data_IF_176435704917
#
_entry.id   IF_176435704917
#
_cell.length_a   1.000
_cell.length_b   1.000
_cell.length_c   1.000
_cell.angle_alpha   90.00
_cell.angle_beta   90.00
_cell.angle_gamma   90.00
#
_symmetry.space_group_name_H-M   'P 1'
#
loop_
_entity.id
_entity.type
_entity.pdbx_description
1 polymer ?
2 non-polymer ?
3 non-polymer ?
4 non-polymer ?
5 water ?
#
# COMPACT_ATOMS: atom_id res chain seq x y z
N UNK A 9 -23.19 16.45 -15.33
CA UNK A 9 -22.02 16.74 -16.18
C UNK A 9 -20.75 16.90 -15.36
N UNK A 10 -19.60 16.81 -16.03
CA UNK A 10 -18.31 17.07 -15.40
C UNK A 10 -18.06 18.57 -15.26
N UNK A 11 -17.22 18.97 -14.31
CA UNK A 11 -16.93 20.41 -14.14
C UNK A 11 -16.28 20.99 -15.39
N UNK A 12 -16.58 22.25 -15.68
CA UNK A 12 -15.99 22.93 -16.83
C UNK A 12 -14.47 23.00 -16.78
N UNK A 13 -13.93 23.22 -15.58
CA UNK A 13 -12.47 23.32 -15.43
C UNK A 13 -11.76 21.99 -15.71
N UNK A 14 -12.44 20.89 -15.43
CA UNK A 14 -11.90 19.56 -15.72
C UNK A 14 -11.94 19.29 -17.23
N UNK A 15 -13.16 19.35 -17.77
CA UNK A 15 -13.43 19.27 -19.21
C UNK A 15 -12.47 20.12 -20.04
N UNK A 16 -12.07 21.27 -19.51
CA UNK A 16 -11.14 22.13 -20.22
C UNK A 16 -9.81 21.46 -20.55
N UNK A 17 -9.37 20.54 -19.67
CA UNK A 17 -8.02 19.97 -19.78
C UNK A 17 -8.01 18.50 -20.13
N UNK A 18 -9.14 17.85 -19.95
CA UNK A 18 -9.20 16.41 -20.08
C UNK A 18 -10.48 15.98 -20.77
N UNK A 19 -10.34 14.95 -21.59
CA UNK A 19 -11.48 14.27 -22.17
C UNK A 19 -11.75 13.02 -21.32
N UNK A 20 -12.92 12.97 -20.70
CA UNK A 20 -13.24 11.85 -19.83
C UNK A 20 -13.62 10.62 -20.64
N UNK A 21 -13.29 9.45 -20.12
CA UNK A 21 -13.56 8.22 -20.85
C UNK A 21 -14.17 7.17 -19.92
N UNK A 22 -13.85 5.90 -20.17
CA UNK A 22 -14.47 4.76 -19.51
C UNK A 22 -14.25 4.73 -18.00
N UNK A 23 -15.20 4.13 -17.28
CA UNK A 23 -15.02 3.82 -15.87
C UNK A 23 -14.08 2.63 -15.76
N UNK A 24 -13.03 2.75 -14.97
CA UNK A 24 -12.10 1.65 -14.76
C UNK A 24 -12.56 0.84 -13.55
N UNK A 25 -13.10 1.53 -12.56
CA UNK A 25 -13.62 0.88 -11.37
C UNK A 25 -14.48 1.75 -10.46
N UNK A 26 -15.37 1.09 -9.73
CA UNK A 26 -16.21 1.72 -8.71
C UNK A 26 -16.69 0.61 -7.79
N UNK A 27 -16.89 0.92 -6.51
CA UNK A 27 -16.70 2.26 -6.01
C UNK A 27 -17.42 2.48 -4.69
N UNK A 28 -16.63 2.77 -3.66
CA UNK A 28 -17.18 3.06 -2.34
C UNK A 28 -16.81 4.50 -1.98
N UNK A 30 -15.76 6.31 -3.93
CA UNK A 30 -14.76 6.58 -4.95
C UNK A 30 -15.00 5.86 -6.27
N UNK A 31 -14.81 6.56 -7.38
CA UNK A 31 -14.83 5.94 -8.71
C UNK A 31 -13.58 6.34 -9.50
N UNK A 32 -13.11 5.45 -10.38
CA UNK A 32 -11.93 5.77 -11.19
C UNK A 32 -12.24 5.69 -12.69
N UNK A 33 -11.93 6.76 -13.39
CA UNK A 33 -12.17 6.79 -14.83
C UNK A 33 -10.89 6.99 -15.65
N UNK A 34 -10.87 6.41 -16.82
CA UNK A 34 -9.83 6.68 -17.80
C UNK A 34 -10.09 8.08 -18.36
N UNK A 35 -9.02 8.86 -18.51
CA UNK A 35 -9.15 10.13 -19.19
C UNK A 35 -7.93 10.43 -20.07
N UNK A 36 -8.08 11.41 -20.95
CA UNK A 36 -6.97 11.84 -21.79
C UNK A 36 -6.66 13.30 -21.53
N UNK A 37 -5.40 13.57 -21.26
CA UNK A 37 -4.96 14.94 -21.10
C UNK A 37 -4.90 15.59 -22.49
N UNK A 38 -5.68 16.64 -22.70
CA UNK A 38 -5.71 17.33 -23.99
C UNK A 38 -4.32 17.75 -24.50
N UNK A 39 -3.59 18.49 -23.68
CA UNK A 39 -2.24 18.97 -24.00
C UNK A 39 -1.27 17.91 -24.55
N UNK A 40 -1.30 16.70 -24.00
CA UNK A 40 -0.34 15.66 -24.38
C UNK A 40 -0.94 14.48 -25.15
N UNK A 41 -2.27 14.37 -25.10
CA UNK A 41 -2.98 13.20 -25.65
C UNK A 41 -2.62 11.90 -24.94
N UNK A 42 -2.10 12.02 -23.73
CA UNK A 42 -1.73 10.84 -22.97
C UNK A 42 -2.85 10.41 -22.03
N UNK A 43 -2.84 9.13 -21.68
CA UNK A 43 -3.83 8.58 -20.77
C UNK A 43 -3.48 8.92 -19.33
N UNK A 44 -4.50 9.28 -18.56
CA UNK A 44 -4.37 9.51 -17.12
C UNK A 44 -5.52 8.78 -16.41
N UNK A 45 -5.46 8.69 -15.09
CA UNK A 45 -6.59 8.18 -14.36
C UNK A 45 -7.18 9.34 -13.58
N UNK A 46 -8.49 9.37 -13.44
CA UNK A 46 -9.14 10.40 -12.65
C UNK A 46 -10.03 9.76 -11.60
N UNK A 47 -9.69 9.98 -10.34
CA UNK A 47 -10.48 9.47 -9.25
C UNK A 47 -11.55 10.47 -8.82
N UNK A 48 -12.80 10.02 -8.83
CA UNK A 48 -13.93 10.86 -8.46
C UNK A 48 -14.50 10.46 -7.09
N UNK A 49 -14.30 11.35 -6.12
CA UNK A 49 -14.78 11.12 -4.77
C UNK A 49 -15.93 12.08 -4.50
N UNK A 50 -17.12 11.52 -4.29
CA UNK A 50 -18.34 12.33 -4.14
C UNK A 50 -18.38 13.10 -2.82
N UNK A 51 -18.69 14.39 -2.90
CA UNK A 51 -18.87 15.22 -1.70
C UNK A 51 -20.14 14.83 -0.95
N UNK A 65 -13.97 15.13 2.80
CA UNK A 65 -13.56 16.52 2.63
C UNK A 65 -12.19 16.79 3.29
N UNK A 66 -12.09 16.50 4.58
CA UNK A 66 -10.81 16.61 5.30
C UNK A 66 -9.95 15.41 4.93
N UNK A 67 -10.59 14.26 4.83
CA UNK A 67 -9.97 13.10 4.24
C UNK A 67 -9.19 13.49 2.98
N UNK A 68 -9.81 14.33 2.14
CA UNK A 68 -9.27 14.60 0.82
C UNK A 68 -8.12 15.60 0.82
N UNK A 69 -8.27 16.70 1.55
CA UNK A 69 -7.19 17.69 1.63
C UNK A 69 -5.92 17.05 2.24
N UNK A 70 -6.12 16.20 3.22
CA UNK A 70 -5.04 15.42 3.82
C UNK A 70 -4.39 14.57 2.74
N UNK A 71 -5.24 13.82 2.04
CA UNK A 71 -4.75 12.91 1.04
C UNK A 71 -3.98 13.69 -0.03
N UNK A 72 -4.57 14.80 -0.49
CA UNK A 72 -3.94 15.62 -1.52
C UNK A 72 -2.58 16.10 -1.06
N UNK A 73 -2.55 16.69 0.14
CA UNK A 73 -1.31 17.27 0.67
C UNK A 73 -0.25 16.20 0.88
N UNK A 74 -0.67 15.05 1.41
CA UNK A 74 0.22 13.90 1.52
C UNK A 74 0.74 13.48 0.14
N UNK A 75 -0.17 13.29 -0.81
CA UNK A 75 0.20 12.89 -2.17
C UNK A 75 1.15 13.88 -2.85
N UNK A 76 0.90 15.18 -2.68
CA UNK A 76 1.77 16.22 -3.24
C UNK A 76 3.20 16.13 -2.72
N UNK A 77 3.35 15.75 -1.45
CA UNK A 77 4.67 15.80 -0.83
C UNK A 77 5.50 14.54 -1.10
N UNK A 78 4.83 13.46 -1.47
CA UNK A 78 5.53 12.18 -1.58
C UNK A 78 6.15 11.99 -2.96
N UNK A 79 7.31 11.35 -2.99
CA UNK A 79 8.00 11.15 -4.25
C UNK A 79 8.80 9.84 -4.23
N UNK A 80 8.14 8.77 -4.62
CA UNK A 80 8.76 7.45 -4.63
C UNK A 80 8.19 6.66 -5.80
N UNK A 81 9.02 5.82 -6.42
CA UNK A 81 8.63 5.03 -7.60
C UNK A 81 7.45 4.06 -7.36
N UNK A 82 7.27 3.64 -6.11
CA UNK A 82 6.22 2.67 -5.79
C UNK A 82 5.10 3.31 -5.00
N UNK A 83 4.96 4.62 -5.17
CA UNK A 83 3.84 5.35 -4.59
C UNK A 83 3.18 6.20 -5.67
N UNK A 84 1.86 6.06 -5.80
CA UNK A 84 1.09 6.77 -6.82
C UNK A 84 1.32 8.30 -6.79
N UNK A 85 1.47 8.90 -7.97
CA UNK A 85 1.71 10.35 -8.05
C UNK A 85 0.51 11.14 -8.58
N UNK A 86 0.23 12.26 -7.94
CA UNK A 86 -0.88 13.12 -8.32
C UNK A 86 -0.46 14.14 -9.39
N UNK A 87 -1.33 14.34 -10.37
CA UNK A 87 -1.02 15.21 -11.50
C UNK A 87 -1.81 16.50 -11.45
N UNK A 88 -3.02 16.42 -10.89
CA UNK A 88 -3.92 17.57 -10.86
C UNK A 88 -5.06 17.28 -9.90
N UNK A 89 -5.80 18.32 -9.53
CA UNK A 89 -6.89 18.19 -8.55
C UNK A 89 -8.00 19.22 -8.81
N UNK A 90 -9.24 18.78 -8.75
CA UNK A 90 -10.39 19.67 -8.93
C UNK A 90 -11.41 19.56 -7.78
N UNK A 91 -11.67 20.68 -7.13
CA UNK A 91 -12.64 20.78 -6.04
C UNK A 91 -13.97 21.35 -6.53
N UNK A 92 -14.96 20.49 -6.72
CA UNK A 92 -16.22 20.91 -7.35
C UNK A 92 -17.46 20.35 -6.65
N UNK A 93 -18.51 20.08 -7.42
CA UNK A 93 -19.70 19.44 -6.85
C UNK A 93 -19.22 18.12 -6.26
N UNK A 94 -18.15 17.59 -6.85
CA UNK A 94 -17.46 16.42 -6.33
C UNK A 94 -15.96 16.68 -6.36
N UNK A 95 -15.19 15.74 -5.80
CA UNK A 95 -13.74 15.80 -5.82
C UNK A 95 -13.18 15.07 -7.03
N UNK A 96 -12.22 15.67 -7.72
CA UNK A 96 -11.60 15.03 -8.87
C UNK A 96 -10.09 15.01 -8.72
N UNK A 97 -9.53 13.81 -8.54
CA UNK A 97 -8.09 13.69 -8.45
C UNK A 97 -7.51 13.06 -9.71
N UNK A 98 -6.57 13.76 -10.34
CA UNK A 98 -5.95 13.28 -11.57
C UNK A 98 -4.60 12.67 -11.26
N UNK A 99 -4.41 11.42 -11.68
CA UNK A 99 -3.19 10.69 -11.38
C UNK A 99 -2.65 9.94 -12.58
N UNK A 100 -1.38 9.54 -12.50
CA UNK A 100 -0.78 8.66 -13.49
C UNK A 100 -1.58 7.35 -13.59
N UNK A 101 -1.84 6.91 -14.81
CA UNK A 101 -2.66 5.73 -15.05
C UNK A 101 -1.88 4.46 -14.77
N UNK A 102 -2.52 3.54 -14.07
CA UNK A 102 -1.95 2.22 -13.82
C UNK A 102 -2.70 1.21 -14.68
N UNK A 103 -2.14 0.89 -15.84
CA UNK A 103 -2.85 0.10 -16.83
C UNK A 103 -3.03 -1.36 -16.40
N UNK A 104 -2.23 -1.80 -15.44
CA UNK A 104 -2.29 -3.17 -14.96
C UNK A 104 -3.41 -3.49 -13.99
N UNK A 105 -4.06 -2.46 -13.44
CA UNK A 105 -5.15 -2.69 -12.51
C UNK A 105 -4.72 -3.11 -11.11
N UNK A 106 -5.68 -3.63 -10.35
CA UNK A 106 -5.47 -3.99 -8.94
C UNK A 106 -4.75 -5.33 -8.75
N UNK A 107 -3.93 -5.41 -7.71
CA UNK A 107 -3.29 -6.66 -7.32
C UNK A 107 -4.41 -7.65 -6.94
N UNK A 108 -5.51 -7.10 -6.45
CA UNK A 108 -6.68 -7.91 -6.09
C UNK A 108 -7.02 -8.93 -7.20
N UNK A 109 -7.14 -8.45 -8.44
CA UNK A 109 -7.50 -9.32 -9.55
C UNK A 109 -6.54 -10.48 -9.78
N UNK A 110 -5.29 -10.31 -9.39
CA UNK A 110 -4.30 -11.37 -9.58
C UNK A 110 -4.38 -12.48 -8.52
N UNK A 111 -5.18 -12.27 -7.48
CA UNK A 111 -5.19 -13.20 -6.35
C UNK A 111 -6.60 -13.65 -5.97
N UNK A 112 -7.59 -13.11 -6.65
CA UNK A 112 -8.98 -13.48 -6.39
C UNK A 112 -9.25 -14.93 -6.87
N UNK A 113 -10.19 -15.61 -6.22
CA UNK A 113 -10.55 -16.96 -6.57
C UNK A 113 -9.39 -17.95 -6.50
N UNK A 114 -8.62 -17.88 -5.43
CA UNK A 114 -7.48 -18.77 -5.22
C UNK A 114 -6.43 -18.74 -6.32
N UNK A 115 -6.48 -17.72 -7.16
CA UNK A 115 -5.40 -17.49 -8.08
C UNK A 115 -4.16 -17.19 -7.24
N UNK A 116 -3.00 -17.61 -7.73
CA UNK A 116 -1.78 -17.38 -6.97
C UNK A 116 -0.62 -17.09 -7.89
N UNK A 117 0.23 -16.18 -7.45
CA UNK A 117 1.38 -15.77 -8.23
C UNK A 117 2.57 -16.70 -7.97
N UNK A 118 3.43 -16.85 -8.98
CA UNK A 118 4.70 -17.53 -8.76
C UNK A 118 5.35 -16.88 -7.57
N UNK A 119 5.98 -17.67 -6.70
CA UNK A 119 6.65 -17.12 -5.54
C UNK A 119 7.57 -15.97 -5.92
N UNK A 120 8.16 -16.05 -7.11
CA UNK A 120 9.15 -15.07 -7.53
C UNK A 120 8.48 -13.75 -7.92
N UNK A 121 7.24 -13.84 -8.36
CA UNK A 121 6.45 -12.65 -8.65
C UNK A 121 6.04 -11.98 -7.34
N UNK A 122 5.56 -12.79 -6.38
CA UNK A 122 5.31 -12.32 -5.03
C UNK A 122 6.49 -11.53 -4.49
N UNK A 123 7.69 -12.04 -4.71
CA UNK A 123 8.85 -11.43 -4.13
C UNK A 123 9.07 -10.05 -4.74
N UNK A 124 8.99 -9.99 -6.07
CA UNK A 124 9.22 -8.74 -6.78
C UNK A 124 8.21 -7.70 -6.31
N UNK A 125 6.94 -8.10 -6.27
CA UNK A 125 5.88 -7.22 -5.80
C UNK A 125 6.10 -6.81 -4.34
N UNK A 126 6.32 -7.80 -3.47
CA UNK A 126 6.41 -7.53 -2.05
C UNK A 126 7.57 -6.62 -1.71
N UNK A 127 8.66 -6.78 -2.46
CA UNK A 127 9.84 -5.96 -2.27
C UNK A 127 9.47 -4.49 -2.52
N UNK A 128 8.76 -4.24 -3.61
CA UNK A 128 8.34 -2.87 -3.89
C UNK A 128 7.41 -2.30 -2.80
N UNK A 129 6.46 -3.12 -2.33
CA UNK A 129 5.54 -2.70 -1.28
C UNK A 129 6.32 -2.29 -0.02
N UNK A 130 7.34 -3.09 0.29
CA UNK A 130 8.17 -2.87 1.46
C UNK A 130 8.94 -1.54 1.31
N UNK A 131 9.52 -1.31 0.14
CA UNK A 131 10.18 -0.04 -0.15
C UNK A 131 9.23 1.15 0.03
N UNK A 132 8.03 1.01 -0.52
CA UNK A 132 7.02 2.06 -0.50
C UNK A 132 6.63 2.38 0.94
N UNK A 133 6.34 1.33 1.69
CA UNK A 133 5.87 1.51 3.05
C UNK A 133 7.02 1.95 3.96
N UNK A 134 8.22 1.44 3.69
CA UNK A 134 9.40 1.94 4.41
C UNK A 134 9.53 3.46 4.22
N UNK A 135 9.33 3.89 2.98
CA UNK A 135 9.45 5.30 2.63
C UNK A 135 8.38 6.14 3.36
N UNK A 136 7.17 5.62 3.42
CA UNK A 136 6.08 6.27 4.14
C UNK A 136 6.47 6.45 5.60
N UNK A 137 6.95 5.38 6.20
CA UNK A 137 7.31 5.44 7.60
C UNK A 137 8.47 6.42 7.87
N UNK A 138 9.52 6.39 7.04
CA UNK A 138 10.61 7.38 7.16
C UNK A 138 10.05 8.80 7.12
N UNK A 139 8.98 9.01 6.38
CA UNK A 139 8.40 10.33 6.19
C UNK A 139 7.22 10.62 7.11
N UNK A 140 7.14 9.87 8.22
CA UNK A 140 6.09 10.06 9.21
C UNK A 140 4.65 9.84 8.77
N UNK A 141 4.45 8.93 7.83
CA UNK A 141 3.09 8.66 7.32
C UNK A 141 2.72 7.19 7.52
N UNK A 142 1.54 6.93 8.07
CA UNK A 142 1.03 5.56 8.21
C UNK A 142 -0.15 5.39 7.25
N UNK A 143 -0.10 4.36 6.41
CA UNK A 143 -1.13 4.19 5.39
C UNK A 143 -2.48 3.80 6.00
N UNK A 144 -2.49 2.68 6.73
CA UNK A 144 -3.63 2.23 7.53
C UNK A 144 -4.75 1.53 6.75
N UNK A 145 -4.57 1.34 5.46
CA UNK A 145 -5.53 0.62 4.66
C UNK A 145 -4.82 -0.16 3.54
N UNK A 146 -3.67 -0.75 3.85
CA UNK A 146 -2.98 -1.54 2.84
C UNK A 146 -3.76 -2.84 2.60
N UNK A 147 -4.00 -3.13 1.33
CA UNK A 147 -4.71 -4.33 0.91
C UNK A 147 -4.58 -4.46 -0.62
N UNK A 148 -4.81 -5.66 -1.14
CA UNK A 148 -4.60 -5.90 -2.58
C UNK A 148 -5.34 -4.91 -3.49
N UNK A 149 -6.43 -4.31 -3.05
CA UNK A 149 -7.16 -3.40 -3.94
C UNK A 149 -6.48 -2.03 -4.01
N UNK A 150 -5.55 -1.78 -3.09
CA UNK A 150 -4.83 -0.52 -3.04
C UNK A 150 -3.41 -0.67 -3.50
N UNK A 151 -3.13 -1.79 -4.17
CA UNK A 151 -1.86 -2.01 -4.80
C UNK A 151 -2.14 -2.10 -6.30
N UNK A 152 -1.57 -1.17 -7.06
CA UNK A 152 -1.82 -1.16 -8.49
C UNK A 152 -0.58 -1.61 -9.27
N UNK A 153 -0.84 -2.32 -10.37
CA UNK A 153 0.20 -2.76 -11.30
C UNK A 153 0.33 -1.78 -12.49
N UNK A 154 1.55 -1.52 -12.89
CA UNK A 154 1.78 -0.46 -13.89
C UNK A 154 1.51 -0.92 -15.32
N UNK A 155 1.59 -2.23 -15.55
CA UNK A 155 1.26 -2.75 -16.87
C UNK A 155 0.59 -4.11 -16.74
N UNK A 156 0.29 -4.73 -17.89
CA UNK A 156 -0.37 -6.02 -17.92
C UNK A 156 0.65 -7.16 -17.84
N UNK A 157 1.93 -6.80 -17.85
CA UNK A 157 3.01 -7.77 -17.70
C UNK A 157 3.04 -8.32 -16.27
N UNK A 158 3.55 -9.54 -16.11
CA UNK A 158 3.61 -10.20 -14.81
C UNK A 158 4.77 -9.59 -14.02
N UNK A 159 5.76 -9.10 -14.75
CA UNK A 159 6.88 -8.41 -14.15
C UNK A 159 6.75 -6.92 -14.39
N UNK A 160 6.16 -6.21 -13.43
CA UNK A 160 6.00 -4.77 -13.58
C UNK A 160 6.28 -3.99 -12.30
N UNK A 161 6.15 -2.67 -12.38
CA UNK A 161 6.22 -1.81 -11.23
C UNK A 161 4.87 -1.76 -10.52
N UNK A 162 4.89 -1.78 -9.19
CA UNK A 162 3.68 -1.63 -8.40
C UNK A 162 3.67 -0.27 -7.68
N UNK A 163 2.48 0.26 -7.43
CA UNK A 163 2.36 1.47 -6.65
C UNK A 163 1.24 1.35 -5.65
N UNK A 164 1.51 1.81 -4.43
CA UNK A 164 0.53 1.92 -3.38
C UNK A 164 -0.36 3.13 -3.65
N UNK A 165 -1.67 2.96 -3.48
CA UNK A 165 -2.61 4.05 -3.60
C UNK A 165 -3.54 4.15 -2.40
N UNK A 166 -4.44 5.12 -2.49
CA UNK A 166 -5.54 5.32 -1.55
C UNK A 166 -5.10 5.73 -0.15
N UNK A 167 -4.75 7.01 -0.01
CA UNK A 167 -4.23 7.53 1.24
C UNK A 167 -5.32 8.21 2.08
N UNK A 168 -6.57 7.89 1.81
CA UNK A 168 -7.70 8.45 2.53
C UNK A 168 -7.76 8.15 4.01
N UNK A 169 -7.20 7.02 4.44
CA UNK A 169 -7.20 6.68 5.86
C UNK A 169 -5.87 6.98 6.51
N UNK A 170 -4.97 7.60 5.76
CA UNK A 170 -3.63 7.84 6.28
C UNK A 170 -3.60 8.77 7.47
N UNK A 171 -2.47 8.74 8.15
CA UNK A 171 -2.29 9.49 9.37
C UNK A 171 -0.86 9.98 9.39
N UNK A 172 -0.68 11.22 9.84
CA UNK A 172 0.63 11.84 9.92
C UNK A 172 1.13 11.67 11.35
N UNK A 173 2.25 10.98 11.50
CA UNK A 173 2.78 10.67 12.84
C UNK A 173 3.64 11.83 13.31
N UNK A 176 3.86 14.75 19.34
CA UNK A 176 2.63 14.21 19.93
C UNK A 176 2.24 14.91 21.23
N UNK A 177 0.98 14.72 21.64
CA UNK A 177 0.51 15.32 22.86
C UNK A 177 1.04 14.53 24.06
N UNK A 178 1.34 13.25 23.85
CA UNK A 178 1.92 12.43 24.90
C UNK A 178 3.27 13.01 25.33
N UNK A 179 4.10 13.34 24.35
CA UNK A 179 5.40 13.92 24.62
C UNK A 179 5.25 15.18 25.45
N UNK A 180 4.33 16.05 25.04
CA UNK A 180 4.10 17.31 25.74
C UNK A 180 3.65 17.06 27.18
N UNK A 181 2.85 16.02 27.37
CA UNK A 181 2.37 15.68 28.70
C UNK A 181 3.52 15.20 29.58
N UNK A 182 4.49 14.52 28.97
CA UNK A 182 5.59 13.93 29.72
C UNK A 182 6.58 14.98 30.18
N UNK A 183 6.54 16.16 29.57
CA UNK A 183 7.49 17.20 29.89
C UNK A 183 7.32 17.77 31.30
N UNK A 184 6.10 17.69 31.82
CA UNK A 184 5.80 18.21 33.15
C UNK A 184 5.76 17.15 34.23
N UNK A 185 5.35 17.56 35.43
CA UNK A 185 5.18 16.66 36.55
C UNK A 185 3.79 16.03 36.54
N UNK A 186 3.73 14.72 36.77
CA UNK A 186 2.51 13.91 36.62
C UNK A 186 1.60 14.01 37.84
N UNK A 187 1.84 14.98 38.71
CA UNK A 187 1.00 15.17 39.88
C UNK A 187 -0.49 14.90 39.62
N UNK A 188 -1.02 15.41 38.50
CA UNK A 188 -2.44 15.31 38.22
C UNK A 188 -2.75 14.33 37.10
N UNK A 189 -1.70 13.69 36.59
CA UNK A 189 -1.77 12.81 35.45
C UNK A 189 -2.31 11.41 35.75
N UNK A 190 -3.29 10.99 34.95
CA UNK A 190 -3.96 9.70 35.05
C UNK A 190 -3.00 8.52 34.78
N UNK A 191 -3.23 7.40 35.49
CA UNK A 191 -2.45 6.16 35.35
C UNK A 191 -2.42 5.62 33.91
N UNK A 192 -3.55 5.61 33.22
CA UNK A 192 -3.64 5.01 31.89
C UNK A 192 -2.74 5.74 30.88
N UNK A 193 -2.50 7.02 31.13
CA UNK A 193 -1.64 7.80 30.25
C UNK A 193 -0.19 7.34 30.40
N UNK A 194 0.27 7.23 31.65
CA UNK A 194 1.59 6.69 31.96
C UNK A 194 1.76 5.26 31.45
N UNK A 195 0.73 4.45 31.57
CA UNK A 195 0.78 3.10 31.01
C UNK A 195 0.87 3.09 29.47
N UNK A 196 0.27 4.06 28.80
CA UNK A 196 0.32 4.07 27.35
C UNK A 196 1.73 4.38 26.82
N UNK A 197 2.60 4.86 27.70
CA UNK A 197 3.95 5.23 27.28
C UNK A 197 4.74 4.00 26.80
N UNK A 198 4.42 2.84 27.36
CA UNK A 198 5.10 1.62 27.00
C UNK A 198 4.99 1.26 25.53
N UNK A 199 3.88 1.65 24.91
CA UNK A 199 3.57 1.22 23.55
C UNK A 199 3.45 2.39 22.57
N UNK A 200 3.56 3.61 23.08
CA UNK A 200 3.44 4.77 22.21
C UNK A 200 4.48 4.75 21.07
N UNK A 201 4.06 5.19 19.89
CA UNK A 201 4.98 5.32 18.77
C UNK A 201 5.14 4.05 17.93
N UNK A 202 4.26 3.07 18.15
CA UNK A 202 4.25 1.84 17.34
C UNK A 202 3.03 1.70 16.41
N UNK A 203 2.31 2.80 16.20
CA UNK A 203 1.16 2.82 15.28
C UNK A 203 1.50 2.30 13.87
N UNK A 204 2.71 2.60 13.41
CA UNK A 204 3.18 2.17 12.09
C UNK A 204 3.18 0.65 11.92
N UNK A 205 3.32 -0.10 13.02
CA UNK A 205 3.26 -1.56 12.92
C UNK A 205 1.97 -2.10 12.26
N UNK A 206 0.87 -1.35 12.29
CA UNK A 206 -0.37 -1.84 11.68
C UNK A 206 -0.17 -2.04 10.18
N UNK A 207 0.69 -1.22 9.58
CA UNK A 207 1.00 -1.38 8.16
C UNK A 207 1.76 -2.68 7.88
N UNK A 208 2.69 -3.02 8.79
CA UNK A 208 3.47 -4.25 8.67
C UNK A 208 2.61 -5.50 8.83
N UNK A 209 1.60 -5.42 9.71
CA UNK A 209 0.65 -6.51 9.85
C UNK A 209 -0.07 -6.71 8.52
N UNK A 210 -0.63 -5.64 7.96
CA UNK A 210 -1.37 -5.72 6.69
C UNK A 210 -0.49 -6.29 5.60
N UNK A 211 0.76 -5.83 5.55
CA UNK A 211 1.70 -6.33 4.56
C UNK A 211 1.85 -7.83 4.74
N UNK A 212 1.82 -8.29 5.99
CA UNK A 212 1.93 -9.70 6.31
C UNK A 212 0.76 -10.47 5.74
N UNK A 213 -0.45 -9.97 5.97
CA UNK A 213 -1.64 -10.53 5.37
C UNK A 213 -1.60 -10.54 3.83
N UNK A 214 -1.19 -9.43 3.22
CA UNK A 214 -1.13 -9.35 1.78
C UNK A 214 -0.17 -10.42 1.21
N UNK A 215 0.98 -10.59 1.86
CA UNK A 215 1.99 -11.53 1.41
C UNK A 215 1.51 -12.99 1.55
N UNK A 216 0.82 -13.26 2.66
CA UNK A 216 0.20 -14.56 2.91
C UNK A 216 -0.72 -14.93 1.75
N UNK A 217 -1.65 -14.03 1.44
CA UNK A 217 -2.58 -14.17 0.34
C UNK A 217 -1.90 -14.30 -1.05
N UNK A 218 -0.88 -13.49 -1.29
CA UNK A 218 -0.17 -13.57 -2.55
C UNK A 218 0.49 -14.93 -2.76
N UNK A 219 1.10 -15.44 -1.68
CA UNK A 219 1.84 -16.68 -1.74
C UNK A 219 0.93 -17.91 -1.84
N UNK A 220 -0.23 -17.83 -1.20
CA UNK A 220 -1.04 -19.01 -0.93
C UNK A 220 -2.38 -19.02 -1.70
N UNK A 221 -2.85 -17.84 -2.11
CA UNK A 221 -4.11 -17.73 -2.83
C UNK A 221 -5.34 -17.71 -1.92
N UNK A 222 -5.13 -17.68 -0.61
CA UNK A 222 -6.25 -17.63 0.33
C UNK A 222 -5.88 -16.79 1.55
N UNK A 223 -6.90 -16.24 2.23
CA UNK A 223 -6.79 -15.38 3.41
C UNK A 223 -6.33 -16.11 4.68
N UNK A 224 -5.37 -15.54 5.41
CA UNK A 224 -4.91 -16.16 6.66
C UNK A 224 -6.02 -16.24 7.70
N UNK A 225 -6.89 -15.23 7.76
CA UNK A 225 -7.99 -15.20 8.71
C UNK A 225 -9.30 -14.98 7.95
N UNK A 226 -10.30 -15.83 8.19
CA UNK A 226 -11.62 -15.68 7.59
C UNK A 226 -12.69 -16.54 8.26
N UNK A 227 -13.95 -16.28 7.95
CA UNK A 227 -15.03 -17.06 8.55
C UNK A 227 -15.33 -18.37 7.79
N UNK A 228 -14.52 -18.69 6.78
CA UNK A 228 -14.72 -19.86 5.94
C UNK A 228 -14.36 -21.18 6.62
N UNK A 229 -15.36 -22.02 6.80
CA UNK A 229 -15.17 -23.36 7.36
C UNK A 229 -14.37 -23.33 8.67
N UNK A 230 -14.91 -22.60 9.63
CA UNK A 230 -14.32 -22.50 10.96
C UNK A 230 -15.36 -21.98 11.93
N UNK A 231 -15.20 -22.31 13.20
CA UNK A 231 -16.11 -21.79 14.23
C UNK A 231 -15.47 -20.66 15.03
N UNK A 232 -14.16 -20.46 14.86
CA UNK A 232 -13.51 -19.35 15.55
C UNK A 232 -13.92 -18.03 14.89
N UNK A 233 -14.29 -17.05 15.70
CA UNK A 233 -14.59 -15.73 15.18
C UNK A 233 -13.37 -15.12 14.44
N UNK A 234 -13.65 -14.23 13.50
CA UNK A 234 -12.61 -13.54 12.77
C UNK A 234 -11.75 -12.76 13.76
N UNK A 235 -12.43 -12.03 14.64
CA UNK A 235 -11.78 -11.29 15.70
C UNK A 235 -10.82 -12.18 16.48
N UNK A 236 -11.29 -13.34 16.95
CA UNK A 236 -10.45 -14.23 17.77
C UNK A 236 -9.27 -14.82 16.99
N UNK A 237 -9.47 -15.14 15.72
CA UNK A 237 -8.35 -15.58 14.90
C UNK A 237 -7.26 -14.52 14.87
N UNK A 238 -7.67 -13.26 14.74
CA UNK A 238 -6.71 -12.17 14.58
C UNK A 238 -5.96 -11.85 15.88
N UNK A 239 -6.68 -11.61 16.98
CA UNK A 239 -6.02 -11.28 18.24
C UNK A 239 -5.18 -12.42 18.83
N UNK A 240 -5.51 -13.66 18.49
CA UNK A 240 -4.70 -14.80 18.94
C UNK A 240 -3.55 -15.01 17.95
N UNK A 241 -3.76 -14.58 16.71
CA UNK A 241 -2.75 -14.71 15.67
C UNK A 241 -2.68 -16.11 15.10
N UNK A 242 -3.73 -16.89 15.32
CA UNK A 242 -3.78 -18.23 14.76
C UNK A 242 -4.29 -18.19 13.31
N UNK A 243 -3.39 -17.96 12.37
CA UNK A 243 -3.76 -18.03 10.96
C UNK A 243 -4.11 -19.45 10.54
N UNK A 244 -4.83 -19.55 9.44
CA UNK A 244 -5.22 -20.81 8.85
C UNK A 244 -4.12 -21.40 7.98
N UNK A 245 -3.37 -22.34 8.54
CA UNK A 245 -2.31 -23.01 7.78
C UNK A 245 -2.74 -24.30 7.08
N UNK A 246 -2.71 -24.29 5.76
CA UNK A 246 -3.07 -25.44 4.93
C UNK A 246 -1.81 -26.00 4.26
N UNK A 247 -1.24 -27.07 4.83
CA UNK A 247 0.08 -27.54 4.39
C UNK A 247 0.19 -27.86 2.89
N UNK A 248 -0.88 -28.39 2.30
CA UNK A 248 -0.84 -28.79 0.90
C UNK A 248 -0.51 -27.60 -0.01
N UNK A 249 -1.11 -26.46 0.27
CA UNK A 249 -0.88 -25.25 -0.53
C UNK A 249 0.49 -24.66 -0.26
N UNK A 250 0.86 -24.63 1.02
CA UNK A 250 2.14 -24.05 1.45
C UNK A 250 3.37 -24.89 1.15
N UNK A 251 3.15 -26.18 0.94
CA UNK A 251 4.23 -27.09 0.59
C UNK A 251 4.90 -26.63 -0.70
N UNK A 252 4.10 -26.10 -1.63
CA UNK A 252 4.63 -25.56 -2.89
C UNK A 252 5.55 -24.36 -2.63
N UNK A 253 5.29 -23.66 -1.52
CA UNK A 253 5.98 -22.42 -1.20
C UNK A 253 7.25 -22.65 -0.37
N UNK A 254 8.27 -21.85 -0.65
CA UNK A 254 9.53 -21.91 0.07
C UNK A 254 9.31 -21.67 1.57
N UNK A 255 10.32 -22.01 2.36
CA UNK A 255 10.25 -21.85 3.81
C UNK A 255 10.79 -20.48 4.22
N UNK A 256 11.65 -19.90 3.38
CA UNK A 256 12.14 -18.53 3.60
C UNK A 256 10.95 -17.55 3.58
N UNK A 257 10.06 -17.75 2.61
CA UNK A 257 8.87 -16.94 2.43
C UNK A 257 7.91 -17.07 3.62
N UNK A 258 7.58 -18.32 3.95
CA UNK A 258 6.64 -18.58 5.04
C UNK A 258 7.19 -18.04 6.36
N UNK A 259 8.50 -18.08 6.51
CA UNK A 259 9.16 -17.56 7.71
C UNK A 259 8.98 -16.04 7.83
N UNK A 260 9.09 -15.33 6.71
CA UNK A 260 8.86 -13.89 6.70
C UNK A 260 7.40 -13.57 7.08
N UNK A 261 6.45 -14.28 6.47
CA UNK A 261 5.06 -14.12 6.84
C UNK A 261 4.86 -14.23 8.35
N UNK A 262 5.49 -15.23 8.94
CA UNK A 262 5.29 -15.52 10.36
C UNK A 262 5.86 -14.42 11.26
N UNK A 263 6.88 -13.72 10.76
CA UNK A 263 7.43 -12.58 11.50
C UNK A 263 6.64 -11.27 11.31
N UNK A 264 5.81 -11.23 10.28
CA UNK A 264 4.96 -10.05 10.06
C UNK A 264 3.64 -10.21 10.80
N UNK A 265 3.19 -11.45 10.92
CA UNK A 265 1.94 -11.74 11.62
C UNK A 265 2.18 -12.04 13.09
N UNK A 266 2.97 -11.17 13.72
CA UNK A 266 3.19 -11.24 15.16
C UNK A 266 2.21 -10.30 15.87
N UNK A 267 1.50 -10.85 16.85
CA UNK A 267 0.42 -10.16 17.54
C UNK A 267 0.91 -8.94 18.30
N UNK A 268 2.02 -9.08 19.01
CA UNK A 268 2.66 -7.98 19.74
C UNK A 268 3.29 -6.97 18.75
N UNK A 269 2.74 -5.75 18.68
CA UNK A 269 3.25 -4.78 17.70
C UNK A 269 4.73 -4.38 17.94
N UNK A 270 5.21 -4.49 19.18
CA UNK A 270 6.62 -4.14 19.49
C UNK A 270 7.61 -5.21 19.02
N UNK A 271 7.16 -6.47 18.98
CA UNK A 271 7.93 -7.60 18.47
C UNK A 271 7.80 -7.80 16.96
N UNK A 272 6.70 -7.33 16.38
CA UNK A 272 6.45 -7.49 14.93
C UNK A 272 7.61 -6.92 14.10
N UNK A 273 7.93 -7.59 13.00
CA UNK A 273 8.95 -7.13 12.06
C UNK A 273 8.60 -5.76 11.47
N UNK A 274 9.58 -4.88 11.41
CA UNK A 274 9.38 -3.59 10.77
C UNK A 274 9.70 -3.79 9.29
N UNK A 275 9.49 -2.75 8.49
CA UNK A 275 9.88 -2.81 7.09
C UNK A 275 11.38 -3.08 6.88
N UNK A 276 12.23 -2.44 7.69
CA UNK A 276 13.68 -2.66 7.60
C UNK A 276 14.04 -4.11 7.87
N UNK A 277 13.49 -4.67 8.94
CA UNK A 277 13.82 -6.06 9.27
C UNK A 277 13.37 -6.98 8.16
N UNK A 278 12.24 -6.64 7.54
CA UNK A 278 11.70 -7.44 6.45
C UNK A 278 12.59 -7.37 5.21
N UNK A 279 13.10 -6.17 4.91
CA UNK A 279 14.01 -5.97 3.78
C UNK A 279 15.38 -6.66 3.97
N UNK A 280 15.75 -6.91 5.23
CA UNK A 280 17.00 -7.62 5.56
C UNK A 280 16.79 -9.12 5.70
N UNK A 281 15.55 -9.57 5.57
CA UNK A 281 15.24 -10.98 5.69
C UNK A 281 15.74 -11.80 4.48
N UNK A 282 16.29 -12.98 4.73
CA UNK A 282 16.88 -13.83 3.69
C UNK A 282 15.98 -13.96 2.44
N UNK A 283 14.67 -14.02 2.60
CA UNK A 283 13.80 -14.19 1.44
C UNK A 283 13.97 -13.06 0.43
N UNK A 284 14.46 -11.93 0.90
CA UNK A 284 14.59 -10.75 0.04
C UNK A 284 16.03 -10.44 -0.34
N UNK A 285 16.96 -11.27 0.13
CA UNK A 285 18.34 -11.18 -0.32
C UNK A 285 18.45 -11.99 -1.59
N UNK A 286 18.00 -11.39 -2.69
CA UNK A 286 17.78 -12.09 -3.96
C UNK A 286 18.12 -11.11 -5.08
N UNK A 287 19.38 -11.16 -5.54
CA UNK A 287 19.90 -10.16 -6.46
C UNK A 287 19.29 -10.22 -7.85
N UNK A 288 18.71 -11.35 -8.19
CA UNK A 288 18.02 -11.50 -9.45
C UNK A 288 16.72 -10.68 -9.49
N UNK A 289 15.94 -10.82 -8.41
CA UNK A 289 14.74 -10.02 -8.21
C UNK A 289 15.09 -8.54 -8.19
N UNK A 290 16.16 -8.18 -7.48
CA UNK A 290 16.54 -6.78 -7.34
C UNK A 290 16.99 -6.16 -8.66
N UNK A 291 17.61 -6.97 -9.52
CA UNK A 291 18.03 -6.50 -10.83
C UNK A 291 16.79 -6.21 -11.67
N UNK A 292 15.87 -7.16 -11.68
CA UNK A 292 14.63 -7.00 -12.42
C UNK A 292 13.88 -5.72 -12.04
N UNK A 293 13.92 -5.36 -10.75
CA UNK A 293 13.28 -4.14 -10.28
C UNK A 293 14.00 -2.89 -10.80
N UNK A 294 15.32 -2.87 -10.68
CA UNK A 294 16.11 -1.74 -11.19
C UNK A 294 15.91 -1.56 -12.70
N UNK A 295 15.73 -2.68 -13.41
CA UNK A 295 15.44 -2.65 -14.84
C UNK A 295 14.12 -1.97 -15.13
N UNK A 296 13.05 -2.44 -14.50
CA UNK A 296 11.72 -1.88 -14.72
C UNK A 296 11.75 -0.40 -14.39
N UNK A 297 12.57 -0.06 -13.41
CA UNK A 297 12.77 1.32 -13.00
C UNK A 297 13.33 2.18 -14.13
N UNK A 298 14.58 1.91 -14.50
CA UNK A 298 15.21 2.69 -15.57
C UNK A 298 14.34 2.65 -16.83
N UNK A 299 13.71 1.50 -17.08
CA UNK A 299 12.78 1.36 -18.19
C UNK A 299 11.65 2.42 -18.15
N UNK A 300 10.94 2.52 -17.02
CA UNK A 300 9.92 3.55 -16.83
C UNK A 300 10.49 4.97 -17.01
N UNK A 301 11.73 5.15 -16.58
CA UNK A 301 12.36 6.47 -16.56
C UNK A 301 12.80 7.00 -17.93
N UNK A 302 13.17 6.09 -18.83
CA UNK A 302 13.78 6.45 -20.11
C UNK A 302 13.12 7.62 -20.83
N UNK A 303 11.80 7.63 -20.86
CA UNK A 303 11.05 8.63 -21.64
C UNK A 303 11.12 10.06 -21.07
N UNK A 304 11.59 10.18 -19.84
CA UNK A 304 11.62 11.49 -19.17
C UNK A 304 13.00 11.88 -18.65
N UNK A 305 14.00 11.03 -18.92
CA UNK A 305 15.36 11.30 -18.49
C UNK A 305 15.98 12.46 -19.27
N UNK A 306 16.20 13.59 -18.61
CA UNK A 306 16.89 14.71 -19.26
C UNK A 306 18.39 14.43 -19.29
N UNK A 307 19.13 15.07 -20.21
CA UNK A 307 20.57 14.78 -20.24
C UNK A 307 21.25 15.34 -18.99
N UNK A 308 22.47 14.90 -18.72
CA UNK A 308 23.12 15.37 -17.50
C UNK A 308 24.63 15.46 -17.65
N UNK A 309 25.23 16.24 -16.77
CA UNK A 309 26.66 16.40 -16.76
C UNK A 309 27.35 15.06 -16.49
N UNK A 310 28.23 14.66 -17.40
CA UNK A 310 28.94 13.40 -17.29
C UNK A 310 30.07 13.48 -16.26
X LIG B 1 -9.34 -0.74 -11.34
X LIG B 1 -9.22 -1.48 -12.70
X LIG B 1 -8.24 -0.97 -13.74
X LIG B 1 -7.38 0.25 -13.46
X LIG B 1 -7.51 0.96 -12.11
X LIG B 1 -6.67 2.10 -11.89
X LIG B 1 -6.78 2.83 -10.65
X LIG B 1 -7.66 2.36 -9.59
X LIG B 1 -8.49 1.27 -9.80
X LIG B 1 -8.44 0.49 -11.07
X LIG B 1 -9.25 1.00 -8.60
X LIG B 1 -9.36 1.28 -7.16
X LIG B 1 -10.42 0.69 -6.30
X LIG B 1 -9.75 0.44 -4.98
X LIG B 1 -8.47 1.18 -5.01
X LIG B 1 -8.06 1.16 -6.44
X LIG B 1 -11.69 1.52 -6.33
X LIG B 1 -12.73 0.93 -5.41
X LIG B 1 -11.31 2.91 -5.89
X LIG B 1 -12.17 1.59 -7.62
X LIG B 1 -5.90 3.98 -10.31
X LIG B 1 -4.85 4.33 -11.18
X LIG B 1 -3.92 5.41 -10.78
X LIG B 1 -4.10 6.06 -9.52
X LIG B 1 -5.23 5.65 -8.58
X LIG B 1 -6.10 4.64 -8.94
X LIG B 1 -5.40 6.24 -7.41
X LIG B 1 -4.75 3.67 -12.39
X LIG B 1 -8.07 -1.57 -14.99
X LIG B 1 -6.89 -1.26 -15.68
X LIG B 1 -10.01 -2.58 -12.96
X LIG B 1 -10.90 -3.00 -11.97
X LIG C 1 -5.55 7.71 -4.47
X LIG D 1 4.43 5.58 15.24
X LIG D 1 5.27 6.69 15.16
X LIG D 1 4.75 4.45 14.51
X LIG D 1 3.29 5.61 16.06
X LIG E 1 -7.72 4.59 -5.33
X LIG E 1 -7.37 5.62 -4.46
X LIG E 1 -6.87 3.49 -5.51
X LIG E 1 -8.93 4.65 -6.04
#
# INVERSE_FOLDING_TARGET
GPLGSHMSVYPKALRDEYIMSKTLGSGACGEVKLAFERKTCKKVAIKIISKRKFAIGSAREADPALNVETEIEILKKLNHPCIIKIKNFFDAEDYYIVLELMEGGELFDKVVGNKRLKEATCKLYFYQMLLAVQYLHENGIIHRDLKPENVLLSSQEEDCLIKITDFGHSKILGETSLMRTLCGTPTYLAPEVLVSVGTAGYNRAVDCWSLGVILFICLSGYPPFSEHRTQVSLKDQITSGKYNFIPEVWAEVSEKALDLVKKLLVVDPKARFTTEEALRHPWLQDEDMKRKFQDLLSEENESTALPQVLAQPSTSRKRPREGEAEGAE
XBJ C01 C02 C03 C04 C05 N06 C07 N08 C09 C10 N11 C12 C13 C14 N15 C16 C17 C18 C19 O20 C21 C22 C23 C24 C25 C26 F27 O28 O29 C30 O31 C32
MG MG
NO3 N O1 O2 O3
NO3 N O1 O2 O3
#
